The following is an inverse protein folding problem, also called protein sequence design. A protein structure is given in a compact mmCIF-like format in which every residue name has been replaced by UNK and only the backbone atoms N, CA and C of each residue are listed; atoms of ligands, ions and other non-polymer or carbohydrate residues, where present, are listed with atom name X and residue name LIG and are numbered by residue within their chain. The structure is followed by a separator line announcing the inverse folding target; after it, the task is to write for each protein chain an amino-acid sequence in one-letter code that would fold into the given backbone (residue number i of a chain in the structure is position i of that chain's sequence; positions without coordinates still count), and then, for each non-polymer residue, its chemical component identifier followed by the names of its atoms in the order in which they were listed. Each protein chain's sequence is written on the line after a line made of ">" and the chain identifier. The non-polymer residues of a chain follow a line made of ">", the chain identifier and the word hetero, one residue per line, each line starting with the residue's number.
data_IF_234870684697
#
_entry.id   IF_234870684697
#
_cell.length_a   1.000
_cell.length_b   1.000
_cell.length_c   1.000
_cell.angle_alpha   90.00
_cell.angle_beta   90.00
_cell.angle_gamma   90.00
#
_symmetry.space_group_name_H-M   'P 1'
#
loop_
_entity.id
_entity.type
_entity.pdbx_description
1 polymer ?
#
# COMPACT_ATOMS: atom_id res chain seq x y z
N UNK A 1 38.24 5.19 12.03
CA UNK A 1 37.70 5.93 11.55
C UNK A 1 38.45 6.60 10.90
N UNK A 2 38.28 7.19 9.73
CA UNK A 2 38.70 7.80 8.64
C UNK A 2 37.95 9.60 8.46
N UNK A 3 38.52 10.46 8.31
CA UNK A 3 37.41 11.79 7.85
C UNK A 3 36.69 11.60 6.90
N UNK A 4 36.81 10.92 5.73
CA UNK A 4 36.02 10.37 4.63
C UNK A 4 34.57 9.79 5.16
N UNK A 5 35.04 8.76 6.29
CA UNK A 5 34.08 8.03 7.27
C UNK A 5 32.76 8.90 7.93
N UNK A 6 33.76 9.70 8.22
CA UNK A 6 32.59 10.90 9.06
C UNK A 6 32.09 11.42 8.26
N UNK A 7 32.57 12.07 6.94
CA UNK A 7 31.80 12.82 6.02
C UNK A 7 30.63 11.99 5.58
N UNK A 8 30.29 10.82 5.47
CA UNK A 8 29.51 10.08 4.58
C UNK A 8 29.18 9.58 5.70
N UNK A 9 28.91 9.59 7.15
CA UNK A 9 27.92 9.52 8.29
C UNK A 9 27.49 10.69 8.55
N UNK A 10 27.86 11.65 8.21
CA UNK A 10 27.28 13.10 8.42
C UNK A 10 26.46 13.72 7.36
N UNK A 11 27.07 12.97 6.14
CA UNK A 11 25.86 13.50 5.01
C UNK A 11 25.13 12.49 4.97
N UNK A 12 24.88 11.70 5.23
CA UNK A 12 23.47 10.35 5.76
C UNK A 12 22.58 11.01 6.76
N UNK A 13 23.52 11.45 8.27
CA UNK A 13 22.55 12.10 8.54
C UNK A 13 22.25 13.51 8.03
N UNK A 14 22.47 14.03 7.76
CA UNK A 14 22.21 15.54 6.92
C UNK A 14 20.83 14.92 6.13
N UNK A 15 21.32 14.03 5.13
CA UNK A 15 19.47 13.46 4.24
C UNK A 15 18.75 13.18 4.89
N UNK A 16 19.42 12.33 5.73
CA UNK A 16 17.68 11.82 6.82
C UNK A 16 17.00 12.67 7.55
N UNK A 17 18.05 13.75 7.82
CA UNK A 17 17.27 15.41 8.47
C UNK A 17 16.44 16.25 7.55
N UNK A 18 17.06 16.37 6.31
CA UNK A 18 15.94 17.06 5.21
C UNK A 18 15.21 15.96 4.77
N UNK A 19 15.02 15.30 4.83
CA UNK A 19 13.85 14.19 4.73
C UNK A 19 12.63 14.34 5.66
N UNK A 20 13.47 14.55 7.20
CA UNK A 20 12.39 15.10 7.56
C UNK A 20 11.39 17.02 7.90
N UNK A 21 12.43 17.43 7.38
CA UNK A 21 11.97 19.01 7.29
C UNK A 21 11.41 19.65 5.92
N UNK A 22 10.72 18.58 5.01
CA UNK A 22 9.74 19.04 4.55
C UNK A 22 8.63 18.82 4.36
N UNK A 23 7.49 19.59 4.42
CA UNK A 23 6.40 19.41 4.20
C UNK A 23 5.25 18.35 3.56
N UNK A 24 6.13 17.60 2.59
CA UNK A 24 5.90 16.64 1.80
C UNK A 24 5.94 15.39 3.07
N UNK A 25 4.74 14.97 2.60
CA UNK A 25 3.92 13.97 3.31
C UNK A 25 4.44 12.67 2.13
N UNK A 26 4.83 11.68 2.89
CA UNK A 26 5.77 10.86 3.14
C UNK A 26 4.94 9.61 1.64
N UNK A 27 5.78 8.88 0.39
CA UNK A 27 5.05 8.80 -0.54
C UNK A 27 3.64 9.18 -1.56
N UNK A 28 3.13 10.54 -1.25
CA UNK A 28 2.78 11.51 -1.81
C UNK A 28 3.10 12.32 -2.91
N UNK A 29 2.49 12.27 -3.79
CA UNK A 29 3.43 12.57 -5.36
C UNK A 29 2.62 13.70 -6.28
N UNK A 30 2.82 14.77 -6.85
CA UNK A 30 2.04 15.60 -7.47
C UNK A 30 1.53 14.71 -9.17
N UNK A 31 2.49 14.00 -9.46
CA UNK A 31 2.06 13.16 -10.68
C UNK A 31 1.83 11.74 -10.32
N UNK A 32 0.76 11.25 -11.21
CA UNK A 32 0.83 9.60 -10.97
C UNK A 32 1.55 8.80 -11.47
N UNK A 33 2.67 9.39 -12.61
CA UNK A 33 3.74 8.88 -13.01
C UNK A 33 5.01 8.39 -12.13
N UNK A 34 5.22 9.63 -11.52
CA UNK A 34 6.20 9.71 -10.62
C UNK A 34 5.71 8.94 -9.39
N UNK A 35 4.84 8.92 -8.62
CA UNK A 35 4.30 7.83 -7.53
C UNK A 35 4.46 6.02 -8.40
N UNK A 36 4.00 6.24 -9.54
CA UNK A 36 3.89 5.13 -10.15
C UNK A 36 5.67 4.40 -10.47
N UNK A 37 6.73 5.58 -10.75
CA UNK A 37 8.07 5.02 -11.15
C UNK A 37 8.84 5.26 -10.05
N UNK A 38 8.61 5.54 -8.82
CA UNK A 38 9.05 5.45 -7.19
C UNK A 38 8.53 4.13 -6.57
N UNK A 39 7.31 3.87 -6.32
CA UNK A 39 6.84 2.60 -6.84
C UNK A 39 7.85 1.66 -7.31
N UNK A 40 8.15 1.57 -8.17
CA UNK A 40 8.56 0.86 -9.30
C UNK A 40 10.21 0.45 -8.68
N UNK A 41 10.65 1.30 -8.58
CA UNK A 41 12.00 1.22 -7.92
C UNK A 41 11.94 0.85 -6.81
N UNK A 42 11.34 1.25 -5.99
CA UNK A 42 11.31 0.19 -4.11
C UNK A 42 11.11 -1.45 -4.09
N UNK A 43 10.06 -1.16 -5.40
CA UNK A 43 9.25 -2.65 -5.48
C UNK A 43 10.47 -4.05 -6.24
N UNK A 44 11.59 -3.11 -6.53
CA UNK A 44 13.22 -3.84 -6.86
C UNK A 44 13.70 -4.21 -5.65
N UNK A 45 13.79 -3.54 -4.80
CA UNK A 45 13.90 -3.66 -3.47
C UNK A 45 13.15 -4.81 -2.73
N UNK A 46 11.86 -4.56 -2.26
CA UNK A 46 10.75 -5.12 -2.30
C UNK A 46 11.04 -6.95 -2.36
N UNK A 47 11.18 -7.25 -3.51
CA UNK A 47 11.14 -8.39 -4.30
C UNK A 47 12.08 -9.56 -3.57
N UNK A 48 13.77 -8.68 -3.16
CA UNK A 48 14.77 -9.29 -2.65
C UNK A 48 14.54 -9.45 -1.09
N UNK A 49 13.61 -8.47 -0.68
CA UNK A 49 13.80 -8.91 0.58
C UNK A 49 13.21 -10.17 1.47
N UNK A 50 13.71 -11.08 2.50
CA UNK A 50 13.31 -12.06 3.11
C UNK A 50 11.99 -11.99 3.80
N UNK A 51 11.36 -13.07 3.66
CA UNK A 51 10.02 -13.11 4.44
C UNK A 51 9.73 -12.10 5.50
N UNK A 52 10.62 -12.79 6.52
CA UNK A 52 10.70 -12.43 7.75
C UNK A 52 10.79 -10.72 7.55
N UNK A 53 11.65 -10.22 7.04
CA UNK A 53 12.00 -8.38 6.53
C UNK A 53 10.34 -8.14 6.33
N UNK A 54 9.95 -8.44 4.97
CA UNK A 54 8.48 -8.42 5.07
C UNK A 54 7.38 -8.09 6.09
N UNK A 55 7.79 -9.47 6.84
CA UNK A 55 6.14 -9.61 8.17
C UNK A 55 6.77 -8.57 9.18
N UNK A 56 8.23 -7.84 9.42
CA UNK A 56 8.70 -6.87 10.35
C UNK A 56 7.96 -5.59 10.00
N UNK A 57 7.74 -5.29 8.32
CA UNK A 57 7.30 -4.52 8.10
C UNK A 57 5.66 -4.01 8.53
N UNK A 58 4.84 -5.23 7.97
CA UNK A 58 3.66 -5.50 7.88
C UNK A 58 3.12 -5.72 9.47
N UNK A 59 3.78 -5.98 10.33
CA UNK A 59 3.56 -6.01 12.04
C UNK A 59 3.78 -4.73 12.51
N UNK A 60 4.60 -3.84 11.84
CA UNK A 60 4.66 -2.36 12.27
C UNK A 60 3.59 -1.44 11.49
N UNK A 61 3.21 -2.04 10.19
CA UNK A 61 1.98 -1.41 9.77
C UNK A 61 0.86 -1.47 10.54
N UNK A 62 0.84 -2.63 11.21
CA UNK A 62 -0.31 -2.97 12.50
C UNK A 62 -0.31 -2.27 13.80
N UNK A 63 0.71 -2.24 14.25
CA UNK A 63 1.26 -1.50 15.06
C UNK A 63 0.84 0.46 15.33
N UNK A 64 1.18 0.40 13.87
CA UNK A 64 0.74 2.39 13.69
C UNK A 64 -0.72 2.16 13.17
N UNK A 65 -1.03 1.49 13.00
CA UNK A 65 -2.43 1.18 12.81
C UNK A 65 -3.43 1.59 13.73
N UNK A 66 -3.49 0.28 14.57
CA UNK A 66 -3.96 0.24 16.41
C UNK A 66 -3.74 1.75 17.05
N UNK A 67 -2.50 1.69 17.23
CA UNK A 67 -2.00 3.29 17.67
C UNK A 67 -2.73 4.93 17.23
N UNK A 68 -3.14 4.98 16.00
CA UNK A 68 -3.77 5.82 14.65
C UNK A 68 -5.40 5.27 14.56
N UNK A 69 -5.59 4.36 15.34
CA UNK A 69 -6.95 4.15 14.92
C UNK A 69 -8.05 4.95 15.33
N UNK A 70 -7.81 5.35 16.15
CA UNK A 70 -8.76 6.71 16.78
C UNK A 70 -9.03 7.90 15.53
N UNK A 71 -7.64 8.15 15.01
CA UNK A 71 -7.37 9.15 14.54
C UNK A 71 -7.43 9.21 12.63
N UNK A 72 -7.53 8.42 12.44
CA UNK A 72 -8.07 7.79 11.50
C UNK A 72 -9.71 7.77 11.20
N UNK A 73 -10.39 6.71 12.16
CA UNK A 73 -11.64 7.14 12.22
C UNK A 73 -12.50 8.16 12.51
N UNK A 74 -11.66 9.18 13.00
CA UNK A 74 -12.33 10.78 13.36
C UNK A 74 -12.13 11.66 11.96
N UNK A 75 -11.15 11.37 11.39
CA UNK A 75 -11.12 12.34 10.35
C UNK A 75 -11.34 11.63 9.38
N UNK A 76 -11.37 10.50 8.80
CA UNK A 76 -12.44 9.77 7.70
C UNK A 76 -14.08 9.77 8.12
N UNK A 77 -14.38 10.32 9.54
CA UNK A 77 -15.99 10.65 9.67
C UNK A 77 -16.00 12.09 9.16
N UNK A 78 -15.67 12.89 9.98
CA UNK A 78 -15.13 14.57 9.36
C UNK A 78 -15.20 14.81 7.91
N UNK A 79 -14.21 13.89 6.82
CA UNK A 79 -13.62 14.24 5.35
C UNK A 79 -15.01 13.92 4.52
N UNK A 80 -15.42 12.42 5.08
CA UNK A 80 -16.31 12.05 3.88
C UNK A 80 -18.14 12.21 4.46
N UNK A 81 -17.99 12.26 5.61
CA UNK A 81 -19.53 12.38 6.31
C UNK A 81 -20.26 10.98 6.22
N UNK A 82 -19.48 10.01 6.44
CA UNK A 82 -19.89 8.85 6.60
C UNK A 82 -19.70 7.66 7.52
N UNK A 83 -20.50 7.08 7.98
CA UNK A 83 -20.44 5.88 9.63
C UNK A 83 -20.25 6.79 10.80
N UNK A 84 -19.46 6.40 12.05
CA UNK A 84 -19.51 7.07 12.97
C UNK A 84 -18.06 6.41 13.69
N UNK A 85 -17.33 7.00 14.39
CA UNK A 85 -15.97 6.72 14.86
C UNK A 85 -15.84 5.82 15.59
N UNK A 86 -16.57 5.11 16.29
CA UNK A 86 -16.88 4.41 17.27
C UNK A 86 -16.57 2.67 16.64
N UNK A 87 -17.67 2.98 15.38
CA UNK A 87 -17.22 1.41 14.25
C UNK A 87 -16.17 1.40 13.39
N UNK A 88 -15.71 3.12 12.95
CA UNK A 88 -14.25 2.99 12.37
C UNK A 88 -13.33 2.64 13.10
N UNK A 89 -13.33 2.67 14.61
CA UNK A 89 -12.15 2.67 15.21
C UNK A 89 -11.92 0.77 15.24
N UNK A 90 -13.50 0.20 15.47
CA UNK A 90 -12.76 -1.39 15.45
C UNK A 90 -12.90 -1.92 14.19
N UNK A 91 -12.89 -0.94 13.22
CA UNK A 91 -12.98 -1.74 11.48
C UNK A 91 -11.09 -1.60 11.49
N UNK A 92 -10.64 -0.64 12.12
CA UNK A 92 -8.68 -0.47 12.02
C UNK A 92 -8.37 -1.40 12.98
N UNK A 93 -9.20 -1.90 13.87
CA UNK A 93 -8.70 -3.05 14.66
C UNK A 93 -8.82 -3.98 14.19
N UNK A 94 -10.17 -4.52 13.91
CA UNK A 94 -10.28 -5.66 12.85
C UNK A 94 -9.05 -5.98 11.93
N UNK A 95 -8.73 -4.73 11.20
CA UNK A 95 -7.94 -5.25 9.90
C UNK A 95 -6.35 -5.22 10.56
N UNK A 96 -6.26 -4.50 11.28
CA UNK A 96 -4.94 -4.58 11.89
C UNK A 96 -4.66 -6.09 12.59
N UNK A 97 -5.52 -6.52 13.22
CA UNK A 97 -6.05 -7.96 13.76
C UNK A 97 -5.97 -9.23 12.58
N UNK A 98 -6.63 -9.29 11.50
CA UNK A 98 -7.02 -10.30 11.05
C UNK A 98 -6.59 -10.34 9.15
N UNK A 99 -6.27 -8.84 8.92
CA UNK A 99 -5.57 -9.11 7.79
C UNK A 99 -4.27 -10.10 7.46
N UNK A 100 -5.01 -11.17 6.72
CA UNK A 100 -3.13 -11.96 6.68
C UNK A 100 -1.99 -11.14 6.22
N UNK A 101 -0.71 -11.99 6.85
CA UNK A 101 0.74 -10.95 6.36
C UNK A 101 1.44 -11.84 5.50
N UNK A 102 2.69 -12.15 5.60
CA UNK A 102 3.34 -13.43 5.01
C UNK A 102 3.02 -14.65 5.45
N UNK A 103 2.19 -15.34 6.48
CA UNK A 103 1.50 -16.42 6.60
C UNK A 103 0.96 -17.04 5.48
N UNK A 104 0.52 -15.80 4.32
CA UNK A 104 -0.69 -16.37 3.74
C UNK A 104 0.36 -16.75 1.82
N UNK A 105 1.84 -16.38 2.03
CA UNK A 105 2.30 -17.00 0.90
C UNK A 105 3.24 -18.53 1.47
N UNK A 106 2.15 -19.93 1.07
CA UNK A 106 2.30 -20.68 1.15
C UNK A 106 3.16 -21.03 0.02
N UNK A 107 3.96 -22.40 0.16
CA UNK A 107 4.89 -23.41 -0.85
C UNK A 107 3.73 -24.10 -1.05
N UNK A 108 3.60 -24.88 -1.92
CA UNK A 108 3.24 -26.26 -2.32
C UNK A 108 4.28 -26.95 -2.97
N UNK A 109 4.32 -28.58 -2.41
CA UNK A 109 5.05 -29.42 -2.93
C UNK A 109 4.50 -30.66 -3.02
N UNK A 110 5.43 -31.05 -4.24
CA UNK A 110 5.21 -32.74 -4.37
C UNK A 110 6.21 -33.13 -5.36
N UNK A 111 6.69 -34.63 -4.13
CA UNK A 111 7.37 -35.28 -4.73
C UNK A 111 6.92 -37.02 -5.12
N UNK A 112 7.44 -37.75 -5.63
CA UNK A 112 7.60 -38.98 -6.43
C UNK A 112 8.33 -39.62 -7.47
N UNK A 113 8.18 -40.23 -8.25
CA UNK A 113 8.96 -40.71 -9.47
C UNK A 113 9.45 -40.54 -10.21
N UNK A 114 8.63 -38.98 -10.52
CA UNK A 114 8.96 -38.15 -11.82
C UNK A 114 9.64 -36.57 -10.86
N UNK A 115 10.22 -36.97 -9.71
CA UNK A 115 11.06 -35.43 -9.30
C UNK A 115 10.30 -34.61 -8.13
N UNK A 116 10.90 -33.69 -8.24
CA UNK A 116 10.48 -32.70 -6.80
C UNK A 116 9.22 -31.42 -8.26
N UNK A 117 8.42 -31.03 -7.71
CA UNK A 117 7.57 -30.04 -8.10
C UNK A 117 7.22 -28.80 -7.07
N UNK A 118 7.41 -27.84 -7.23
CA UNK A 118 7.41 -26.82 -6.24
C UNK A 118 6.52 -25.47 -7.07
N UNK A 119 5.24 -24.96 -6.09
CA UNK A 119 4.64 -24.36 -6.54
C UNK A 119 4.47 -22.89 -5.38
N UNK A 120 5.08 -22.03 -5.75
CA UNK A 120 5.75 -20.75 -5.06
C UNK A 120 4.17 -19.52 -5.84
N UNK A 121 4.44 -18.76 -4.51
CA UNK A 121 3.11 -17.77 -5.40
C UNK A 121 4.42 -15.82 -5.00
N UNK A 122 5.11 -15.72 -6.56
CA UNK A 122 5.61 -14.62 -6.63
C UNK A 122 4.76 -13.19 -6.73
N UNK A 123 5.78 -12.23 -6.85
CA UNK A 123 5.29 -10.68 -6.72
C UNK A 123 4.89 -10.62 -7.87
N UNK A 124 3.36 -9.92 -8.32
CA UNK A 124 2.99 -9.06 -9.71
C UNK A 124 3.78 -8.27 -9.97
N UNK A 125 4.53 -7.19 -9.04
CA UNK A 125 5.57 -6.02 -9.67
C UNK A 125 4.63 -4.63 -8.30
N UNK A 126 4.19 -3.73 -9.34
CA UNK A 126 3.58 -2.91 -8.94
C UNK A 126 2.16 -2.86 -9.47
N UNK A 127 0.83 -3.18 -7.88
CA UNK A 127 -0.88 -3.34 -8.12
C UNK A 127 -0.99 -1.56 -8.13
N UNK A 128 -1.75 -1.04 -8.68
CA UNK A 128 -2.42 0.07 -9.10
C UNK A 128 -3.87 -0.43 -8.02
N UNK A 129 -4.26 0.70 -6.71
CA UNK A 129 -5.10 0.17 -6.01
C UNK A 129 -6.37 1.39 -6.24
N UNK A 130 -7.38 1.44 -6.45
CA UNK A 130 -8.52 2.17 -6.24
C UNK A 130 -9.27 2.15 -4.98
N UNK A 131 -9.75 2.94 -4.23
CA UNK A 131 -10.02 2.51 -2.80
C UNK A 131 -11.33 3.88 -2.73
N UNK A 132 -12.53 2.98 -1.90
CA UNK A 132 -13.82 3.62 -1.79
C UNK A 132 -13.66 4.83 -0.88
N UNK A 133 -14.65 5.59 -0.91
CA UNK A 133 -14.53 6.92 0.22
C UNK A 133 -15.38 5.93 1.54
N UNK A 134 -16.03 4.54 1.51
CA UNK A 134 -16.42 4.06 2.63
C UNK A 134 -15.61 3.92 3.93
N UNK A 135 -14.45 3.09 2.97
CA UNK A 135 -13.51 2.29 3.73
C UNK A 135 -12.66 2.81 3.39
N UNK A 136 -12.25 4.58 3.62
CA UNK A 136 -10.80 4.76 2.72
C UNK A 136 -9.34 4.19 3.66
N UNK A 137 -9.20 4.73 4.50
CA UNK A 137 -8.28 4.59 5.41
C UNK A 137 -7.90 2.69 5.45
N UNK A 138 -9.16 2.26 5.81
CA UNK A 138 -9.20 1.07 5.92
C UNK A 138 -8.67 0.22 5.34
N UNK A 139 -8.64 0.42 3.41
CA UNK A 139 -9.09 -0.58 2.46
C UNK A 139 -7.39 0.06 2.40
N UNK A 140 -6.96 1.24 2.34
CA UNK A 140 -5.31 1.38 2.25
C UNK A 140 -4.30 0.09 3.25
N UNK A 141 -4.81 0.25 4.10
CA UNK A 141 -4.09 -0.50 5.24
C UNK A 141 -4.04 -2.08 4.92
N UNK A 142 -5.55 -2.45 4.64
CA UNK A 142 -5.93 -3.52 4.24
C UNK A 142 -5.22 -4.44 3.07
N UNK A 143 -5.14 -3.38 2.05
CA UNK A 143 -4.27 -3.96 0.64
C UNK A 143 -3.00 -3.73 0.78
N UNK A 144 -2.28 -2.64 1.29
CA UNK A 144 -0.87 -2.88 1.82
C UNK A 144 -0.19 -4.19 2.03
N UNK A 145 -0.93 -4.50 3.46
CA UNK A 145 -0.33 -5.33 4.42
C UNK A 145 -0.33 -6.88 3.19
N UNK A 146 -1.38 -7.37 2.28
CA UNK A 146 -1.33 -8.13 1.94
C UNK A 146 -0.21 -7.96 0.72
N UNK A 147 -0.60 -6.96 -0.33
CA UNK A 147 0.16 -6.92 -1.27
C UNK A 147 2.04 -6.77 -1.09
N UNK A 148 1.88 -6.36 0.18
CA UNK A 148 3.52 -6.14 0.74
C UNK A 148 4.03 -7.38 1.02
N UNK A 149 3.03 -8.66 1.80
CA UNK A 149 3.55 -9.85 1.93
C UNK A 149 3.63 -10.82 0.66
N UNK A 150 2.90 -10.19 -0.25
CA UNK A 150 3.71 -10.61 -1.92
C UNK A 150 4.48 -10.31 -2.26
N UNK A 151 5.35 -9.58 -1.86
CA UNK A 151 6.14 -8.52 -2.19
C UNK A 151 6.56 -7.63 -3.34
N UNK A 152 5.22 -7.15 -3.26
CA UNK A 152 4.77 -5.87 -4.34
C UNK A 152 4.98 -4.53 -3.87
N UNK A 153 4.80 -3.65 -4.62
CA UNK A 153 4.51 -2.46 -3.92
C UNK A 153 3.23 -1.72 -4.62
N UNK A 154 2.62 -0.91 -3.97
CA UNK A 154 1.26 -0.26 -4.18
C UNK A 154 0.83 1.10 -4.45
N UNK A 155 0.43 1.68 -5.74
CA UNK A 155 0.20 2.97 -5.94
C UNK A 155 -1.64 3.06 -5.78
N UNK A 156 -1.75 4.04 -5.22
CA UNK A 156 -3.53 4.44 -4.80
C UNK A 156 -3.76 5.39 -5.55
N UNK A 157 -4.93 5.54 -6.09
CA UNK A 157 -5.88 6.69 -6.48
C UNK A 157 -7.04 6.46 -5.37
N UNK A 158 -7.15 7.35 -4.70
CA UNK A 158 -8.35 7.44 -3.76
C UNK A 158 -9.45 8.20 -4.15
N UNK A 159 -10.79 7.23 -3.61
CA UNK A 159 -11.61 8.47 -4.33
C UNK A 159 -11.35 9.82 -3.16
N UNK A 160 -12.27 10.94 -4.41
CA UNK A 160 -11.89 12.19 -3.87
C UNK A 160 -12.20 12.51 -2.78
N UNK A 161 -13.51 11.57 -2.18
CA UNK A 161 -14.18 12.34 -0.62
C UNK A 161 -13.60 11.83 0.23
N UNK A 162 -12.69 11.37 -0.36
CA UNK A 162 -11.63 10.55 1.27
C UNK A 162 -9.90 10.82 1.28
N UNK A 163 -9.36 11.97 0.42
CA UNK A 163 -7.87 11.81 -0.03
C UNK A 163 -7.18 11.75 1.46
N UNK A 164 -7.46 12.83 2.25
CA UNK A 164 -7.07 13.18 3.26
C UNK A 164 -6.57 11.61 4.21
N UNK A 165 -7.59 11.21 4.95
CA UNK A 165 -7.22 10.23 5.51
C UNK A 165 -6.30 8.85 4.91
N UNK A 166 -7.38 8.53 3.43
CA UNK A 166 -6.30 7.86 2.83
C UNK A 166 -4.71 8.09 2.67
N UNK A 167 -4.26 9.14 2.27
CA UNK A 167 -2.79 9.66 2.36
C UNK A 167 -2.15 9.59 3.47
N UNK A 168 -3.36 9.90 5.06
CA UNK A 168 -2.74 9.28 6.31
C UNK A 168 -2.16 8.24 6.27
N UNK A 169 -3.31 7.29 5.82
CA UNK A 169 -2.56 5.88 5.82
C UNK A 169 -1.57 5.21 4.85
N UNK A 170 -1.50 5.80 3.54
CA UNK A 170 0.06 5.94 3.20
C UNK A 170 0.76 6.23 3.85
N UNK A 171 1.21 7.52 4.44
CA UNK A 171 2.35 7.80 5.25
C UNK A 171 2.49 7.15 5.98
N UNK A 172 1.65 6.26 7.28
CA UNK A 172 2.17 5.23 8.12
C UNK A 172 2.33 3.88 7.33
N UNK A 173 2.19 3.15 6.45
CA UNK A 173 2.75 2.47 5.67
C UNK A 173 4.13 2.99 5.32
N UNK A 174 4.68 3.77 4.75
CA UNK A 174 5.67 4.46 4.44
C UNK A 174 6.85 4.31 5.59
N UNK A 175 5.74 5.24 6.76
CA UNK A 175 6.46 5.18 8.13
C UNK A 175 7.01 3.83 8.82
N UNK A 176 6.38 2.91 8.42
CA UNK A 176 6.59 1.70 9.15
C UNK A 176 6.91 0.93 8.40
N UNK A 177 7.38 1.46 6.95
CA UNK A 177 8.73 0.35 6.14
C UNK A 177 9.57 1.15 6.84
N UNK A 178 9.88 2.46 6.79
CA UNK A 178 11.48 3.04 7.45
C UNK A 178 11.84 2.88 8.19
N UNK A 179 10.63 2.58 9.86
CA UNK A 179 11.05 2.38 10.95
C UNK A 179 11.75 0.97 11.13
N UNK A 180 11.15 -0.02 10.23
CA UNK A 180 11.86 -1.69 10.01
C UNK A 180 12.25 -1.39 9.27
N UNK A 181 13.47 -0.77 8.93
CA UNK A 181 14.70 -0.75 8.24
C UNK A 181 14.62 -1.08 6.55
N UNK A 182 13.09 -0.58 5.89
CA UNK A 182 12.88 -0.71 4.82
C UNK A 182 12.91 0.35 3.56
N UNK A 183 12.21 0.03 2.28
CA UNK A 183 12.44 1.54 1.02
C UNK A 183 11.58 2.32 1.92
N UNK A 184 11.34 3.66 0.85
CA UNK A 184 10.20 4.68 0.62
C UNK A 184 9.63 4.23 -0.36
N UNK A 185 8.38 4.75 -0.42
CA UNK A 185 7.49 4.24 -1.42
C UNK A 185 7.35 3.59 -1.93
N UNK A 186 6.85 2.02 -0.61
CA UNK A 186 6.34 0.91 -0.50
C UNK A 186 5.00 0.85 -1.22
N UNK A 187 4.20 1.99 -0.39
CA UNK A 187 2.83 2.86 -1.07
C UNK A 187 2.78 4.26 -1.36
N UNK A 188 1.90 4.38 -2.71
CA UNK A 188 2.41 5.92 -3.08
C UNK A 188 1.25 6.77 -3.30
N UNK A 189 0.72 7.13 -3.80
CA UNK A 189 -0.26 8.18 -4.22
C UNK A 189 -0.20 9.48 -4.41
N UNK A 190 -1.14 9.77 -5.64
CA UNK A 190 -1.03 11.38 -6.31
C UNK A 190 -1.93 12.37 -5.17
N UNK A 191 -1.53 13.49 -5.36
CA UNK A 191 -2.03 14.65 -4.13
C UNK A 191 -3.46 15.03 -4.68
N UNK A 192 -3.65 14.52 -5.55
CA UNK A 192 -4.75 15.29 -6.25
C UNK A 192 -5.56 13.91 -7.12
N UNK A 193 -5.99 13.04 -6.15
CA UNK A 193 -6.79 12.09 -7.38
C UNK A 193 -7.84 12.85 -8.44
N UNK A 194 -8.24 11.84 -9.32
CA UNK A 194 -8.91 12.51 -10.29
C UNK A 194 -9.04 11.25 -11.01
N UNK A 195 -10.46 11.58 -11.97
CA UNK A 195 -10.46 10.42 -12.90
C UNK A 195 -9.15 10.15 -14.42
N UNK A 196 -8.60 11.56 -14.35
CA UNK A 196 -7.68 11.21 -15.66
C UNK A 196 -6.13 10.78 -14.56
N UNK A 197 -5.94 10.80 -13.37
CA UNK A 197 -4.93 10.17 -12.35
C UNK A 197 -5.03 8.72 -12.29
N UNK A 198 -6.63 8.35 -12.49
CA UNK A 198 -6.98 6.53 -12.33
C UNK A 198 -6.87 6.15 -14.23
N UNK A 199 -7.00 7.22 -14.87
CA UNK A 199 -6.79 6.86 -16.46
C UNK A 199 -4.87 6.23 -16.67
N UNK A 200 -4.56 7.16 -16.05
CA UNK A 200 -2.86 6.97 -16.02
C UNK A 200 -2.51 5.84 -15.74
N UNK A 201 -2.76 5.56 -14.55
CA UNK A 201 -2.91 4.53 -13.51
C UNK A 201 -3.55 3.08 -14.69
N UNK A 202 -4.46 2.92 -15.08
CA UNK A 202 -4.98 1.95 -15.46
C UNK A 202 -4.36 1.61 -17.02
N UNK A 203 -3.54 2.92 -17.89
CA UNK A 203 -2.73 2.22 -18.69
C UNK A 203 -1.14 1.94 -18.59
N UNK A 204 -0.75 2.62 -17.24
CA UNK A 204 0.46 2.33 -17.27
C UNK A 204 1.17 0.87 -17.12
N UNK A 205 1.89 1.15 -18.13
CA UNK A 205 2.90 -0.25 -18.29
C UNK A 205 3.34 -1.38 -17.33
N UNK A 206 4.60 -0.31 -16.56
CA UNK A 206 4.56 -1.21 -15.26
C UNK A 206 3.48 -1.15 -13.99
N UNK A 207 2.24 -1.56 -14.16
CA UNK A 207 1.19 -1.84 -12.97
C UNK A 207 0.73 -3.05 -13.83
N UNK A 208 1.19 -4.22 -13.81
CA UNK A 208 0.47 -5.48 -14.34
C UNK A 208 -0.82 -6.14 -13.30
N UNK A 209 -0.82 -4.99 -12.50
CA UNK A 209 -2.05 -6.27 -11.32
C UNK A 209 -2.78 -4.70 -11.12
N UNK A 210 -4.29 -4.46 -11.18
CA UNK A 210 -5.38 -3.51 -10.94
C UNK A 210 -6.22 -4.34 -9.66
N UNK A 211 -6.49 -3.21 -8.71
CA UNK A 211 -7.30 -4.12 -7.70
C UNK A 211 -8.22 -2.77 -7.48
N UNK A 212 -9.65 -2.81 -7.83
CA UNK A 212 -11.03 -1.68 -7.63
C UNK A 212 -11.75 -2.65 -6.45
N UNK A 213 -11.84 -1.27 -5.49
CA UNK A 213 -12.92 -1.67 -4.44
C UNK A 213 -13.39 -0.39 -4.99
N UNK A 214 -15.14 -0.50 -5.21
CA UNK A 214 -15.84 0.42 -5.23
C UNK A 214 -17.56 0.18 -6.04
N UNK A 215 -18.09 0.79 -6.70
CA UNK A 215 -19.02 0.75 -7.34
C UNK A 215 -19.18 -0.29 -8.57
N UNK A 216 -20.20 -0.91 -9.27
CA UNK A 216 -19.96 -1.11 -10.78
C UNK A 216 -19.22 -0.64 -11.93
N UNK A 217 -19.60 0.66 -11.88
CA UNK A 217 -18.32 1.60 -12.43
C UNK A 217 -17.18 1.39 -12.69
N UNK A 218 -16.53 1.45 -11.63
CA UNK A 218 -15.14 1.10 -11.36
C UNK A 218 -14.58 0.06 -11.31
N UNK A 219 -15.50 -1.20 -11.13
CA UNK A 219 -14.67 -2.13 -11.15
C UNK A 219 -14.98 -2.93 -12.85
N UNK A 220 -16.05 -2.81 -13.54
CA UNK A 220 -16.26 -2.57 -15.01
C UNK A 220 -14.54 -2.00 -15.75
N UNK A 221 -14.79 -0.84 -15.56
CA UNK A 221 -13.48 0.03 -15.98
C UNK A 221 -12.67 -0.85 -15.73
N UNK A 222 -11.66 -1.39 -14.87
CA UNK A 222 -10.65 -1.98 -14.00
C UNK A 222 -10.55 -3.44 -14.84
N UNK A 223 -11.82 -4.04 -15.04
CA UNK A 223 -12.06 -5.56 -16.02
C UNK A 223 -11.62 -4.76 -17.42
N UNK A 224 -12.50 -4.21 -17.80
CA UNK A 224 -12.16 -3.64 -19.06
C UNK A 224 -11.05 -3.04 -19.10
N UNK A 225 -9.89 -3.07 -18.91
CA UNK A 225 -8.47 -2.40 -18.95
C UNK A 225 -7.46 -2.31 -19.74
N UNK A 226 -7.85 -3.96 -20.25
CA UNK A 226 -6.65 -5.01 -20.92
C UNK A 226 -5.67 -5.53 -19.82
N UNK A 227 -5.77 -5.03 -19.00
CA UNK A 227 -4.88 -5.82 -17.69
C UNK A 227 -5.61 -6.89 -16.85
N UNK A 228 -4.76 -7.59 -16.13
CA UNK A 228 -5.03 -8.11 -14.51
C UNK A 228 -6.27 -7.43 -13.84
N UNK A 229 -7.27 -7.63 -13.53
CA UNK A 229 -8.28 -7.02 -12.81
C UNK A 229 -8.90 -7.72 -11.32
N UNK A 230 -8.75 -6.87 -10.32
CA UNK A 230 -9.39 -8.17 -9.19
C UNK A 230 -10.35 -6.85 -9.22
N UNK A 231 -11.53 -6.69 -9.10
CA UNK A 231 -12.71 -6.07 -8.60
C UNK A 231 -13.83 -6.37 -7.45
N UNK A 232 -13.88 -5.81 -6.22
CA UNK A 232 -14.95 -6.09 -5.26
C UNK A 232 -16.17 -5.28 -5.58
N UNK A 233 -16.75 -5.48 -5.97
CA UNK A 233 -18.08 -5.29 -6.52
C UNK A 233 -19.29 -4.68 -5.07
N UNK A 234 -20.04 -4.25 -5.32
CA UNK A 234 -21.57 -3.95 -4.63
C UNK A 234 -22.45 -5.28 -4.57
N UNK A 235 -22.57 -5.67 -3.48
CA UNK A 235 -23.38 -6.06 -2.56
C UNK A 235 -25.03 -5.69 -2.17
N UNK A 236 -25.99 -7.20 -1.79
CA UNK A 236 -27.30 -6.00 -1.13
C UNK A 236 -27.88 -7.92 -0.42
N UNK A 237 -27.21 -7.82 1.08
CA UNK A 237 -27.28 -9.08 1.67
C UNK A 237 -29.10 -9.12 1.80
N UNK A 238 -29.57 -9.89 1.79
CA UNK A 238 -31.00 -10.70 2.21
C UNK A 238 -31.31 -10.65 3.41
#
# INVERSE_FOLDING_TARGET
>A
MNEQDIQEIVKKVMASMELSNSDRKLGIFDDMNDAIAAAAEAQKVMQKMPMDFREKIISNIRKLTIENAELLARMGVEETGMGNVGDKILKHKLLAEKTPGTEDITTRVWSGDRGLTLVEMGPFGVIGAITPCTNPSETVLCNSMGMIAGGNTVVFNPHPAAVKVSHLAVELVNRASLEAGGPANIATSVLKPTMDSSKTMLAHKKIPLIVATGGPGVVTTVLSSGKRGIGAGAGNPP
#
